data_IF_143519817210
#
_entry.id   IF_143519817210
#
_cell.length_a   1.000
_cell.length_b   1.000
_cell.length_c   1.000
_cell.angle_alpha   90.00
_cell.angle_beta   90.00
_cell.angle_gamma   90.00
#
_symmetry.space_group_name_H-M   'P 1'
#
loop_
_entity.id
_entity.type
_entity.pdbx_description
1 polymer ?
#
# COMPACT_ATOMS: atom_id res chain seq x y z
N UNK A 1 7.47 -13.29 43.22
CA UNK A 1 6.08 -12.88 41.93
C UNK A 1 7.01 -12.65 40.91
N UNK A 2 7.24 -13.40 40.06
CA UNK A 2 8.07 -13.36 38.99
C UNK A 2 7.30 -12.49 37.90
N UNK A 3 7.51 -11.63 37.29
CA UNK A 3 7.12 -10.71 36.10
C UNK A 3 7.11 -10.93 34.83
N UNK A 4 6.26 -11.43 34.90
CA UNK A 4 6.17 -12.30 33.11
C UNK A 4 5.71 -11.12 31.71
N UNK A 5 6.04 -11.46 31.03
CA UNK A 5 6.41 -11.20 29.57
C UNK A 5 5.79 -9.47 29.02
N UNK A 6 6.24 -8.46 28.74
CA UNK A 6 6.31 -7.69 28.04
C UNK A 6 6.45 -8.27 26.83
N UNK A 7 5.69 -8.59 26.26
CA UNK A 7 5.59 -9.32 24.64
C UNK A 7 4.12 -8.98 24.01
N UNK A 8 4.06 -7.49 23.95
CA UNK A 8 3.06 -7.24 22.79
C UNK A 8 3.34 -5.72 22.35
N UNK A 9 4.71 -5.37 22.24
CA UNK A 9 5.07 -4.35 21.12
C UNK A 9 6.03 -4.57 20.10
N UNK A 10 5.68 -4.86 19.11
CA UNK A 10 5.86 -5.03 17.71
C UNK A 10 5.41 -5.03 16.83
N UNK A 11 4.14 -4.66 16.25
CA UNK A 11 3.40 -4.59 15.22
C UNK A 11 3.21 -2.87 14.83
N UNK A 12 3.39 -1.90 15.15
CA UNK A 12 3.06 -0.61 14.37
C UNK A 12 4.38 -0.39 14.53
N UNK A 13 5.73 -0.17 13.93
CA UNK A 13 6.64 0.45 13.76
C UNK A 13 7.13 0.38 12.82
N UNK A 14 6.48 -0.34 11.80
CA UNK A 14 6.85 -0.68 10.19
C UNK A 14 6.47 0.54 9.23
N UNK A 15 4.94 0.66 8.76
CA UNK A 15 4.34 1.70 8.12
C UNK A 15 4.60 3.30 8.41
N UNK A 16 5.01 3.71 9.68
CA UNK A 16 4.71 4.92 10.03
C UNK A 16 6.28 5.68 9.23
N UNK A 17 7.42 4.84 9.39
CA UNK A 17 8.61 5.45 9.12
C UNK A 17 8.76 4.79 7.45
N UNK A 18 8.02 4.45 6.78
CA UNK A 18 7.83 3.98 5.13
C UNK A 18 8.10 4.86 4.76
N UNK A 19 8.13 4.74 3.21
CA UNK A 19 8.04 6.22 1.37
C UNK A 19 7.10 6.54 1.54
N UNK A 20 6.24 7.73 1.53
CA UNK A 20 5.25 7.93 0.69
C UNK A 20 4.35 6.55 -0.30
N UNK A 21 5.37 6.17 -1.08
CA UNK A 21 4.76 5.47 -2.06
C UNK A 21 4.75 3.63 -1.72
N UNK A 22 5.35 3.68 -0.48
CA UNK A 22 4.80 2.29 0.29
C UNK A 22 3.83 2.84 1.00
N UNK A 23 3.68 3.61 2.01
CA UNK A 23 2.27 3.54 2.17
C UNK A 23 0.99 3.52 1.39
N UNK A 24 1.20 4.19 0.54
CA UNK A 24 0.32 4.26 -0.61
C UNK A 24 0.06 3.38 -1.33
N UNK A 25 0.74 2.51 -1.50
CA UNK A 25 1.19 0.62 -2.46
C UNK A 25 -0.03 -0.43 -1.06
N UNK A 26 0.53 0.21 -0.01
CA UNK A 26 -0.64 -0.62 1.25
C UNK A 26 -1.94 -0.36 1.26
N UNK A 27 -1.69 0.97 1.04
CA UNK A 27 -3.72 1.58 1.54
C UNK A 27 -4.14 1.59 0.27
N UNK A 28 -3.79 1.05 -0.82
CA UNK A 28 -4.37 0.47 -2.26
C UNK A 28 -4.55 -0.76 -2.33
N UNK A 29 -3.37 -1.44 -1.60
CA UNK A 29 -3.21 -3.31 -1.18
C UNK A 29 -4.79 -3.74 -0.58
N UNK A 30 -4.78 -2.88 0.94
CA UNK A 30 -5.94 -2.98 1.08
C UNK A 30 -7.59 -2.76 0.48
N UNK A 31 -7.26 -1.41 -0.39
CA UNK A 31 -8.65 -1.18 -0.80
C UNK A 31 -8.85 -2.02 -1.45
N UNK A 32 -8.26 -2.79 -2.22
CA UNK A 32 -8.61 -4.42 -2.95
C UNK A 32 -8.83 -5.15 -2.79
N UNK A 33 -8.44 -5.62 -1.91
CA UNK A 33 -8.98 -7.04 -0.81
C UNK A 33 -10.11 -6.32 -0.38
N UNK A 34 -10.03 -5.68 0.19
CA UNK A 34 -11.59 -5.28 0.96
C UNK A 34 -13.01 -5.05 0.19
N UNK A 35 -13.19 -5.25 -1.07
CA UNK A 35 -13.82 -5.09 -1.94
C UNK A 35 -13.52 -6.35 -2.95
N UNK A 36 -13.26 -7.38 -2.83
CA UNK A 36 -12.60 -8.40 -3.11
C UNK A 36 -12.60 -8.35 -4.87
N UNK A 37 -11.42 -7.66 -5.13
CA UNK A 37 -11.05 -7.37 -6.88
C UNK A 37 -10.05 -8.66 -6.39
N UNK A 38 -10.47 -9.43 -7.86
CA UNK A 38 -9.31 -10.12 -8.59
C UNK A 38 -8.06 -9.72 -8.77
N UNK A 39 -7.25 -10.35 -8.55
CA UNK A 39 -6.13 -9.82 -8.59
C UNK A 39 -5.42 -9.52 -10.07
N UNK A 40 -5.98 -10.25 -11.20
CA UNK A 40 -5.98 -9.50 -12.34
C UNK A 40 -6.29 -9.05 -13.17
N UNK A 41 -7.65 -8.43 -12.41
CA UNK A 41 -8.56 -7.12 -12.93
C UNK A 41 -7.60 -5.96 -11.97
N UNK A 42 -7.04 -5.79 -10.60
CA UNK A 42 -6.35 -5.07 -10.10
C UNK A 42 -5.50 -5.10 -10.73
N UNK A 43 -4.50 -5.78 -11.20
CA UNK A 43 -3.27 -5.49 -11.78
C UNK A 43 -3.78 -4.96 -13.05
N UNK A 44 -4.31 -5.41 -14.13
CA UNK A 44 -5.02 -4.55 -15.15
C UNK A 44 -5.28 -3.06 -15.07
N UNK A 45 -6.19 -2.65 -14.18
CA UNK A 45 -6.72 -1.46 -13.66
C UNK A 45 -5.33 -0.87 -13.11
N UNK A 46 -4.34 -1.14 -12.25
CA UNK A 46 -3.16 -0.33 -12.02
C UNK A 46 -1.94 -0.11 -13.62
N UNK A 47 -2.21 -1.26 -14.16
CA UNK A 47 -1.82 -0.63 -15.46
C UNK A 47 -2.14 0.77 -16.14
N UNK A 48 -3.20 0.41 -16.41
CA UNK A 48 -4.22 1.95 -16.93
C UNK A 48 -4.09 3.05 -15.83
N UNK A 49 -4.05 3.39 -14.69
CA UNK A 49 -3.50 4.01 -13.60
C UNK A 49 -2.13 4.37 -14.16
N UNK A 50 -1.29 3.57 -13.76
CA UNK A 50 0.11 4.40 -14.70
C UNK A 50 0.51 5.20 -15.81
N UNK A 51 -0.54 4.61 -16.73
CA UNK A 51 -0.19 5.11 -18.17
C UNK A 51 -0.71 6.31 -17.62
N UNK A 52 -1.71 6.78 -17.02
CA UNK A 52 -2.77 8.07 -17.16
C UNK A 52 -1.39 8.92 -16.09
N UNK A 53 -1.29 8.35 -15.55
CA UNK A 53 -0.08 9.23 -14.37
C UNK A 53 1.34 9.63 -15.42
N UNK A 54 1.87 8.62 -15.84
CA UNK A 54 3.15 8.78 -16.83
C UNK A 54 2.60 10.27 -17.54
N UNK A 55 1.24 9.60 -18.90
CA UNK A 55 1.04 10.77 -19.23
C UNK A 55 0.65 12.29 -19.01
N UNK A 56 0.65 12.30 -17.52
CA UNK A 56 -0.13 13.52 -16.48
C UNK A 56 1.56 14.22 -16.99
N UNK A 57 2.75 13.53 -16.48
CA UNK A 57 3.97 13.91 -16.22
C UNK A 57 4.75 14.24 -17.64
N UNK A 58 4.25 13.36 -18.71
CA UNK A 58 4.71 13.95 -20.18
C UNK A 58 4.35 15.28 -20.90
N UNK A 59 3.04 15.84 -20.03
CA UNK A 59 2.14 16.63 -20.50
C UNK A 59 2.70 18.06 -20.11
N UNK A 60 3.76 18.12 -18.85
CA UNK A 60 4.23 19.51 -18.37
C UNK A 60 5.44 19.52 -19.06
N UNK A 61 5.92 19.31 -20.34
CA UNK A 61 7.11 19.88 -21.30
C UNK A 61 6.25 20.86 -22.36
#
# INVERSE_FOLDING_TARGET
MTQAANDSASANTGLDDASDEIKLAVDLIYLLESHEIEPDVALAALEIVKQDLQRKLSKGN
#
